data_IF_393668110346
#
_entry.id   IF_393668110346
#
_cell.length_a   1.000
_cell.length_b   1.000
_cell.length_c   1.000
_cell.angle_alpha   90.00
_cell.angle_beta   90.00
_cell.angle_gamma   90.00
#
_symmetry.space_group_name_H-M   'P 1'
#
loop_
_entity.id
_entity.type
_entity.pdbx_description
1 polymer ?
#
# COMPACT_ATOMS: atom_id res chain seq x y z
N UNK A 1 14.33 38.67 -37.53
CA UNK A 1 13.49 38.66 -36.31
C UNK A 1 12.41 36.57 -36.14
N UNK A 2 12.33 36.00 -37.59
CA UNK A 2 11.56 35.01 -37.53
C UNK A 2 12.97 34.00 -36.69
N UNK A 3 13.94 33.80 -37.06
CA UNK A 3 14.89 32.97 -36.68
C UNK A 3 14.90 32.71 -35.15
N UNK A 4 15.04 34.11 -34.12
CA UNK A 4 14.73 34.19 -32.51
C UNK A 4 13.84 33.71 -31.99
N UNK A 5 12.84 34.04 -32.78
CA UNK A 5 11.41 33.50 -32.20
C UNK A 5 11.29 32.35 -31.88
N UNK A 6 11.84 31.21 -33.33
CA UNK A 6 12.04 29.68 -33.41
C UNK A 6 12.52 29.34 -32.21
N UNK A 7 14.06 29.83 -32.18
CA UNK A 7 14.82 29.76 -30.68
C UNK A 7 14.03 29.76 -29.50
N UNK A 8 13.74 31.24 -29.06
CA UNK A 8 12.48 30.72 -28.06
C UNK A 8 11.30 30.03 -27.98
N UNK A 9 10.98 29.59 -28.57
CA UNK A 9 9.51 28.73 -28.78
C UNK A 9 10.72 27.06 -28.46
N UNK A 10 11.49 26.64 -28.82
CA UNK A 10 12.20 25.76 -28.67
C UNK A 10 12.87 25.46 -27.47
N UNK A 11 13.06 26.84 -27.00
CA UNK A 11 13.67 27.47 -25.54
C UNK A 11 12.24 26.56 -24.03
N UNK A 12 11.19 27.40 -24.76
CA UNK A 12 10.06 27.08 -23.97
C UNK A 12 9.59 25.88 -23.71
N UNK A 13 9.53 25.38 -24.51
CA UNK A 13 9.30 23.85 -25.12
C UNK A 13 10.16 23.02 -24.62
N UNK A 14 11.57 23.10 -24.66
CA UNK A 14 12.18 22.17 -23.55
C UNK A 14 12.07 21.95 -22.25
N UNK A 15 11.79 23.64 -21.76
CA UNK A 15 11.77 23.73 -20.14
C UNK A 15 10.32 23.07 -19.42
N UNK A 16 9.58 22.50 -20.62
CA UNK A 16 7.99 22.61 -20.45
C UNK A 16 8.50 20.66 -19.98
N UNK A 17 9.16 20.08 -21.01
CA UNK A 17 9.08 18.97 -20.98
C UNK A 17 10.18 18.54 -19.71
N UNK A 18 11.25 19.79 -19.61
CA UNK A 18 11.80 19.13 -18.04
C UNK A 18 11.71 19.16 -16.81
N UNK A 19 10.40 20.38 -17.11
CA UNK A 19 9.45 20.39 -16.09
C UNK A 19 8.32 19.18 -15.58
N UNK A 20 7.74 18.77 -16.79
CA UNK A 20 6.98 17.30 -16.77
C UNK A 20 7.93 16.69 -16.46
N UNK A 21 8.78 15.65 -16.74
CA UNK A 21 9.65 14.89 -16.37
C UNK A 21 10.09 14.90 -14.73
N UNK A 22 10.60 16.40 -14.60
CA UNK A 22 10.57 16.88 -12.96
C UNK A 22 9.19 16.42 -12.19
N UNK A 23 8.46 17.10 -12.62
CA UNK A 23 6.95 16.68 -11.95
C UNK A 23 6.47 15.43 -11.54
N UNK A 24 6.89 14.22 -12.43
CA UNK A 24 6.50 12.88 -13.05
C UNK A 24 7.47 12.20 -11.81
N UNK A 25 8.89 12.89 -11.69
CA UNK A 25 9.94 12.40 -10.55
C UNK A 25 9.63 12.44 -9.42
N UNK A 26 9.16 13.86 -8.90
CA UNK A 26 8.54 14.11 -7.17
C UNK A 26 7.43 13.33 -7.18
N UNK A 27 6.38 13.00 -7.79
CA UNK A 27 5.11 12.39 -7.59
C UNK A 27 4.99 11.50 -7.29
N UNK A 28 6.03 10.28 -7.98
CA UNK A 28 6.12 8.92 -8.04
C UNK A 28 8.10 9.00 -6.32
N UNK A 29 8.14 9.96 -6.33
CA UNK A 29 9.51 10.04 -5.27
C UNK A 29 8.17 10.26 -3.84
N UNK A 30 7.31 11.14 -4.12
CA UNK A 30 6.50 11.33 -3.36
C UNK A 30 5.16 10.22 -2.48
N UNK A 31 5.11 10.03 -3.96
CA UNK A 31 4.08 8.55 -3.65
C UNK A 31 5.09 7.37 -2.37
N UNK A 32 6.19 6.81 -2.76
CA UNK A 32 7.12 6.05 -2.63
C UNK A 32 7.51 6.39 -1.09
N UNK A 33 7.87 7.72 -0.66
CA UNK A 33 8.29 7.73 0.58
C UNK A 33 7.09 7.73 1.51
N UNK A 34 5.42 8.15 1.09
CA UNK A 34 4.42 8.08 1.53
C UNK A 34 3.58 6.43 1.98
N UNK A 35 3.89 6.00 0.89
CA UNK A 35 4.07 4.72 1.21
C UNK A 35 4.59 3.71 2.27
N UNK A 36 6.12 3.89 2.33
CA UNK A 36 7.41 3.49 3.19
C UNK A 36 6.64 4.24 4.50
N UNK A 37 6.38 5.47 4.75
CA UNK A 37 6.07 6.10 6.08
C UNK A 37 4.81 5.18 6.58
N UNK A 38 4.01 5.32 6.16
CA UNK A 38 2.67 4.89 6.01
C UNK A 38 2.59 3.67 6.23
N UNK A 39 2.55 3.06 5.05
CA UNK A 39 2.84 1.86 4.92
C UNK A 39 1.22 1.32 4.46
N UNK A 40 1.18 0.29 4.00
CA UNK A 40 -0.77 -0.84 3.08
C UNK A 40 -1.34 -1.14 3.59
N UNK A 41 -2.45 -0.31 3.58
CA UNK A 41 -3.73 -1.37 4.37
C UNK A 41 -4.41 -2.45 3.92
N UNK A 42 -4.70 -3.34 5.10
CA UNK A 42 -4.73 -4.66 4.25
C UNK A 42 -5.48 -5.30 5.40
N UNK A 43 -7.07 -6.28 4.22
CA UNK A 43 -7.78 -6.60 4.93
C UNK A 43 -7.24 -7.74 5.22
N UNK A 44 -7.64 -8.53 6.36
CA UNK A 44 -6.84 -10.05 6.90
C UNK A 44 -8.39 -10.91 6.73
N UNK A 45 -8.31 -11.88 6.33
CA UNK A 45 -9.68 -12.54 6.26
C UNK A 45 -8.63 -13.93 6.85
N UNK A 46 -9.16 -14.61 8.62
CA UNK A 46 -9.45 -16.05 8.49
C UNK A 46 -10.55 -17.09 8.16
N UNK A 47 -9.80 -17.96 7.49
CA UNK A 47 -11.60 -18.89 7.25
C UNK A 47 -10.80 -20.40 7.99
N UNK A 48 -10.94 -19.95 9.06
CA UNK A 48 -10.66 -21.25 9.74
C UNK A 48 -11.21 -21.67 10.95
N UNK A 49 -12.28 -22.74 10.83
CA UNK A 49 -13.42 -23.32 11.79
C UNK A 49 -12.97 -23.92 12.71
N UNK A 50 -13.01 -23.45 13.81
CA UNK A 50 -12.99 -23.84 15.48
C UNK A 50 -11.50 -22.97 16.00
N UNK A 51 -10.29 -21.99 15.05
CA UNK A 51 -9.28 -21.63 16.11
C UNK A 51 -9.24 -19.70 15.93
N UNK A 52 -9.43 -19.56 16.92
CA UNK A 52 -9.74 -17.98 17.10
C UNK A 52 -8.03 -16.99 17.05
N UNK A 53 -7.98 -16.71 16.16
CA UNK A 53 -6.58 -15.96 15.78
C UNK A 53 -6.51 -14.50 16.04
N UNK A 54 -5.81 -14.36 17.58
CA UNK A 54 -5.86 -12.98 17.92
C UNK A 54 -4.25 -12.65 17.59
N UNK A 55 -4.40 -11.64 16.72
CA UNK A 55 -2.95 -10.61 16.25
C UNK A 55 -2.74 -9.86 16.98
N UNK A 56 -4.26 -8.96 17.93
CA UNK A 56 -3.27 -8.07 19.22
C UNK A 56 -2.48 -8.70 20.26
N UNK A 57 -2.13 -10.42 20.39
CA UNK A 57 -1.38 -11.23 21.10
C UNK A 57 -0.13 -11.31 20.49
N UNK A 58 0.22 -11.30 19.43
CA UNK A 58 1.33 -11.11 18.74
C UNK A 58 1.73 -9.67 19.31
N UNK A 59 2.91 -9.77 20.23
CA UNK A 59 4.03 -8.62 19.89
C UNK A 59 5.10 -8.15 18.93
N UNK A 60 5.54 -9.29 18.56
CA UNK A 60 6.72 -8.84 17.15
C UNK A 60 5.45 -8.36 16.06
N UNK A 61 4.49 -8.87 15.47
CA UNK A 61 3.71 -8.83 14.60
C UNK A 61 3.47 -7.38 14.45
N UNK A 62 2.46 -6.97 15.73
CA UNK A 62 2.07 -5.60 16.31
C UNK A 62 3.93 -4.51 15.89
N UNK A 63 4.62 -5.12 16.02
CA UNK A 63 6.30 -3.65 15.93
C UNK A 63 5.53 -3.61 14.13
N UNK A 64 5.63 -4.50 13.56
CA UNK A 64 5.46 -3.99 12.04
C UNK A 64 4.12 -3.35 11.32
N UNK A 65 2.82 -4.02 12.57
CA UNK A 65 2.20 -3.64 11.84
C UNK A 65 0.72 -3.10 12.73
N UNK A 66 -0.05 -2.09 12.33
CA UNK A 66 -0.91 -1.41 13.10
C UNK A 66 -2.57 -2.02 12.97
N UNK A 67 -2.96 -2.59 13.73
CA UNK A 67 -4.35 -3.05 13.87
C UNK A 67 -5.65 -1.75 13.91
N UNK A 68 -5.97 -1.48 12.50
CA UNK A 68 -6.91 -0.72 12.47
C UNK A 68 -8.38 -0.81 12.84
N UNK A 69 -8.87 -2.03 12.63
CA UNK A 69 -10.13 -2.47 13.16
C UNK A 69 -10.24 -3.65 12.76
N UNK A 70 -11.40 -4.45 14.33
CA UNK A 70 -11.23 -6.19 13.89
C UNK A 70 -12.64 -6.65 13.78
N UNK A 71 -13.01 -7.73 13.55
CA UNK A 71 -14.03 -8.37 13.75
C UNK A 71 -14.24 -8.66 15.16
N UNK A 72 -15.68 -8.55 15.88
CA UNK A 72 -15.73 -9.40 17.18
C UNK A 72 -15.47 -10.79 17.49
N UNK A 73 -15.71 -11.58 16.43
CA UNK A 73 -15.24 -12.64 16.38
C UNK A 73 -13.90 -12.84 16.22
N UNK A 74 -12.82 -12.11 16.05
CA UNK A 74 -11.83 -12.10 15.59
C UNK A 74 -10.96 -12.69 14.11
N UNK A 75 -12.46 -13.02 13.20
CA UNK A 75 -12.19 -13.57 12.11
C UNK A 75 -11.51 -12.66 11.39
N UNK A 76 -12.20 -11.56 10.92
CA UNK A 76 -10.57 -10.24 10.31
C UNK A 76 -10.72 -9.25 11.00
N UNK A 77 -9.57 -8.75 10.03
CA UNK A 77 -9.01 -7.61 10.61
C UNK A 77 -8.71 -6.86 9.35
N UNK A 78 -8.53 -5.63 9.59
CA UNK A 78 -8.00 -4.53 9.20
C UNK A 78 -6.61 -3.87 9.89
N UNK A 79 -5.59 -3.77 9.06
CA UNK A 79 -4.27 -3.78 9.68
C UNK A 79 -3.54 -2.67 8.43
N UNK A 80 -2.81 -1.92 9.23
CA UNK A 80 -1.97 -1.24 8.30
C UNK A 80 -0.43 -1.86 8.51
N UNK A 81 0.02 -2.39 7.73
CA UNK A 81 1.75 -2.80 7.83
C UNK A 81 2.42 -2.27 6.50
N UNK A 82 3.87 -2.03 7.25
CA UNK A 82 4.90 -1.84 6.25
C UNK A 82 5.54 -2.94 5.46
N UNK A 83 4.93 -4.24 5.85
CA UNK A 83 5.13 -5.27 5.16
C UNK A 83 4.42 -5.06 3.57
N UNK A 84 4.74 -5.45 2.57
CA UNK A 84 4.33 -5.74 1.43
C UNK A 84 3.15 -7.49 1.72
N UNK A 85 1.92 -7.75 1.10
CA UNK A 85 1.02 -8.56 0.69
C UNK A 85 1.73 -9.76 1.19
N UNK A 86 2.38 -10.29 0.69
CA UNK A 86 2.97 -11.41 0.27
C UNK A 86 3.79 -12.12 1.46
N UNK A 87 4.95 -11.33 2.13
CA UNK A 87 5.59 -11.48 3.39
C UNK A 87 4.58 -11.56 4.47
N UNK A 88 3.63 -10.93 4.34
CA UNK A 88 2.43 -10.61 5.74
C UNK A 88 1.78 -12.04 5.50
N UNK A 89 1.31 -12.27 3.99
CA UNK A 89 0.54 -13.30 4.70
C UNK A 89 1.42 -14.87 4.70
N UNK A 90 3.01 -14.82 4.11
CA UNK A 90 3.86 -15.92 4.57
C UNK A 90 4.02 -15.91 6.27
N UNK A 91 4.31 -14.70 6.74
CA UNK A 91 4.35 -14.79 8.16
C UNK A 91 3.24 -15.20 9.03
N UNK A 92 2.04 -14.64 8.77
CA UNK A 92 0.62 -15.32 9.29
C UNK A 92 0.45 -16.96 8.96
N UNK A 93 0.58 -17.25 7.57
CA UNK A 93 0.89 -18.50 7.47
C UNK A 93 2.31 -19.10 8.44
N UNK A 94 3.48 -18.99 8.47
CA UNK A 94 4.20 -19.71 9.26
C UNK A 94 3.88 -19.72 10.65
N UNK A 95 3.16 -18.62 11.63
CA UNK A 95 3.35 -18.05 12.68
C UNK A 95 2.18 -19.20 13.22
N UNK A 96 0.64 -19.17 12.35
CA UNK A 96 -0.57 -19.28 12.61
C UNK A 96 -0.45 -20.85 12.45
N UNK A 97 0.45 -21.43 11.79
CA UNK A 97 0.66 -22.56 11.00
C UNK A 97 -0.74 -23.01 10.17
N UNK A 98 -1.12 -22.04 9.38
CA UNK A 98 -2.20 -21.81 8.36
C UNK A 98 -1.93 -22.09 7.11
N UNK A 99 -2.77 -23.01 6.65
CA UNK A 99 -3.04 -22.69 4.85
C UNK A 99 -3.18 -21.60 4.10
N UNK A 100 -2.82 -21.60 2.79
CA UNK A 100 -2.61 -20.54 1.57
C UNK A 100 -4.27 -20.46 1.73
N UNK A 101 -5.29 -21.47 2.07
CA UNK A 101 -6.79 -21.29 1.74
C UNK A 101 -7.26 -20.40 3.15
N UNK A 102 -6.42 -20.92 4.19
CA UNK A 102 -6.95 -20.31 5.31
C UNK A 102 -6.60 -19.19 5.89
N UNK A 103 -5.68 -18.64 5.40
CA UNK A 103 -5.56 -16.65 5.65
C UNK A 103 -5.53 -16.03 3.84
N UNK A 104 -6.32 -15.06 3.76
CA UNK A 104 -6.47 -14.74 2.67
C UNK A 104 -6.04 -13.03 3.31
N UNK A 105 -5.13 -12.29 2.45
CA UNK A 105 -4.32 -11.30 2.73
C UNK A 105 -4.93 -10.27 1.62
N UNK A 106 -5.65 -9.08 1.84
CA UNK A 106 -6.02 -8.03 0.33
C UNK A 106 -5.98 -6.82 0.85
N UNK A 107 -5.28 -6.64 -0.29
CA UNK A 107 -4.72 -4.72 0.10
C UNK A 107 -6.58 -4.15 0.13
N UNK A 108 -6.70 -3.22 1.24
CA UNK A 108 -7.42 -2.57 1.22
C UNK A 108 -7.08 -1.35 0.37
N UNK A 109 -7.18 -1.21 -1.12
CA UNK A 109 -7.43 -0.21 -2.28
C UNK A 109 -8.27 0.89 -1.63
N UNK A 110 -7.76 1.81 -1.04
CA UNK A 110 -8.59 2.79 -0.44
C UNK A 110 -8.69 3.35 -2.09
N UNK A 111 -9.91 3.09 -2.54
CA UNK A 111 -10.25 3.62 -3.93
C UNK A 111 -10.05 5.46 -3.53
N UNK A 112 -9.38 5.75 -4.51
CA UNK A 112 -9.07 7.07 -4.70
C UNK A 112 -10.40 7.65 -4.88
N UNK A 113 -10.62 8.73 -5.05
CA UNK A 113 -11.97 9.79 -5.71
C UNK A 113 -12.59 9.02 -7.07
N UNK A 114 -11.81 8.24 -7.76
CA UNK A 114 -12.11 7.71 -8.86
C UNK A 114 -12.86 5.92 -8.88
N UNK A 115 -12.90 5.85 -7.37
CA UNK A 115 -14.37 4.67 -7.40
C UNK A 115 -15.70 4.98 -7.18
N UNK A 116 -15.88 6.31 -7.70
CA UNK A 116 -17.67 6.82 -7.95
C UNK A 116 -17.83 6.54 -9.43
N UNK A 117 -18.09 5.62 -9.89
CA UNK A 117 -18.94 5.89 -11.30
C UNK A 117 -20.07 5.35 -10.63
#
# INVERSE_FOLDING_TARGET
MRFMSDQFEQIIVFVLIVGMFYGMYSAVKAKIWVTKNLGYDYYIRFNYPGKIINLQKDSILLKQIKIVANSKDLSSYSVQSKMNDKNLKNYLMKQYHLTDQQVVVQTEQFSGPLGMI
#
